data_IF_259313188316
#
_entry.id   IF_259313188316
#
_cell.length_a   1.000
_cell.length_b   1.000
_cell.length_c   1.000
_cell.angle_alpha   90.00
_cell.angle_beta   90.00
_cell.angle_gamma   90.00
#
_symmetry.space_group_name_H-M   'P 1'
#
loop_
_entity.id
_entity.type
_entity.pdbx_description
1 polymer ?
#
# COMPACT_ATOMS: atom_id res chain seq x y z
N UNK A 1 -18.16 -4.99 -5.05
CA UNK A 1 -16.80 -3.88 -5.24
C UNK A 1 -17.00 -3.06 -6.31
N UNK A 2 -17.45 -3.78 -7.97
CA UNK A 2 -17.15 -3.38 -9.07
C UNK A 2 -18.59 -2.91 -9.09
N UNK A 3 -19.46 -3.11 -9.09
CA UNK A 3 -20.80 -2.61 -8.92
C UNK A 3 -21.48 -1.35 -8.52
N UNK A 4 -21.22 -1.23 -7.03
CA UNK A 4 -21.10 0.10 -6.55
C UNK A 4 -20.28 1.27 -6.89
N UNK A 5 -18.75 0.66 -7.35
CA UNK A 5 -18.32 1.75 -7.94
C UNK A 5 -18.70 2.30 -9.01
N UNK A 6 -18.77 1.74 -10.26
CA UNK A 6 -19.78 2.00 -11.25
C UNK A 6 -20.90 2.72 -11.39
N UNK A 7 -22.25 2.37 -10.52
CA UNK A 7 -23.14 3.33 -9.88
C UNK A 7 -22.46 4.73 -9.42
N UNK A 8 -21.40 4.38 -8.46
CA UNK A 8 -21.26 5.68 -7.71
C UNK A 8 -20.55 6.68 -8.78
N UNK A 9 -19.67 6.37 -9.59
CA UNK A 9 -19.32 6.86 -11.02
C UNK A 9 -20.07 7.40 -11.66
N UNK A 10 -21.54 6.43 -12.23
CA UNK A 10 -22.35 7.18 -13.35
C UNK A 10 -22.93 8.22 -11.99
N UNK A 11 -23.93 7.87 -11.16
CA UNK A 11 -24.19 9.10 -10.20
C UNK A 11 -23.41 10.22 -9.88
N UNK A 12 -22.26 10.21 -9.95
CA UNK A 12 -21.22 11.33 -10.02
C UNK A 12 -20.97 12.00 -11.25
N UNK A 13 -21.57 11.81 -12.60
CA UNK A 13 -21.42 12.31 -13.70
C UNK A 13 -20.34 11.42 -14.87
N UNK A 14 -19.92 10.27 -14.79
CA UNK A 14 -19.58 9.65 -15.63
C UNK A 14 -20.36 8.99 -16.72
N UNK A 15 -19.35 8.99 -18.04
CA UNK A 15 -19.83 8.93 -19.04
C UNK A 15 -19.64 7.52 -19.83
N UNK A 16 -18.53 7.20 -19.02
CA UNK A 16 -17.93 5.94 -19.53
C UNK A 16 -17.59 5.84 -18.38
N UNK A 17 -17.62 4.08 -18.13
CA UNK A 17 -17.07 3.43 -17.10
C UNK A 17 -16.61 2.12 -17.34
N UNK A 18 -15.37 1.69 -16.73
CA UNK A 18 -15.09 0.55 -17.65
C UNK A 18 -13.98 -0.32 -16.34
N UNK A 19 -15.04 -1.47 -16.01
CA UNK A 19 -14.29 -2.09 -14.49
C UNK A 19 -12.69 -2.69 -14.94
N UNK A 20 -12.33 -2.92 -13.62
CA UNK A 20 -10.81 -3.74 -13.82
C UNK A 20 -11.18 -5.20 -14.04
N UNK A 21 -11.76 -5.47 -15.27
CA UNK A 21 -10.97 -7.02 -15.39
C UNK A 21 -10.48 -7.08 -16.82
N UNK A 22 -10.09 -8.16 -17.30
CA UNK A 22 -9.31 -8.39 -18.61
C UNK A 22 -10.75 -8.69 -19.77
N UNK A 23 -11.84 -8.98 -19.14
CA UNK A 23 -13.13 -9.75 -20.45
C UNK A 23 -13.92 -8.57 -20.19
N UNK A 24 -13.56 -7.28 -19.46
CA UNK A 24 -14.62 -6.11 -19.61
C UNK A 24 -14.70 -5.41 -20.51
N UNK A 25 -15.68 -4.31 -21.26
CA UNK A 25 -15.49 -3.27 -21.98
C UNK A 25 -15.91 -2.03 -21.71
N UNK A 26 -16.08 -1.06 -21.89
CA UNK A 26 -16.35 0.42 -21.63
C UNK A 26 -17.73 0.24 -22.06
N UNK A 27 -18.07 0.63 -20.64
CA UNK A 27 -19.65 0.34 -20.27
C UNK A 27 -20.80 2.19 -20.53
N UNK A 28 -21.66 2.66 -21.04
CA UNK A 28 -22.11 4.15 -21.55
C UNK A 28 -23.15 4.58 -20.42
N UNK A 29 -22.86 3.53 -20.03
CA UNK A 29 -24.71 3.58 -19.10
C UNK A 29 -24.32 2.67 -18.15
N UNK A 30 -25.58 3.40 -16.57
CA UNK A 30 -25.05 2.01 -15.30
C UNK A 30 -25.67 0.63 -15.54
N UNK A 31 -27.39 0.66 -16.39
CA UNK A 31 -28.20 -0.28 -16.47
C UNK A 31 -26.84 -1.81 -17.70
N UNK A 32 -26.12 -1.05 -18.27
CA UNK A 32 -25.32 -2.00 -19.77
C UNK A 32 -24.28 -2.20 -18.29
N UNK A 33 -23.83 -1.44 -17.72
CA UNK A 33 -22.59 -1.71 -16.93
C UNK A 33 -23.08 -2.84 -15.45
N UNK A 34 -24.38 -2.54 -15.20
CA UNK A 34 -24.50 -3.45 -14.07
C UNK A 34 -24.91 -4.96 -14.61
N UNK A 35 -25.38 -5.39 -15.73
CA UNK A 35 -25.63 -6.56 -16.55
C UNK A 35 -24.58 -6.73 -16.59
N UNK A 36 -23.26 -6.72 -17.39
CA UNK A 36 -22.30 -6.77 -17.84
C UNK A 36 -21.19 -7.16 -16.72
N UNK A 37 -21.11 -6.37 -15.68
CA UNK A 37 -20.35 -6.57 -14.45
C UNK A 37 -20.60 -8.04 -14.04
N UNK A 38 -22.37 -7.92 -13.61
CA UNK A 38 -22.75 -9.44 -12.55
C UNK A 38 -22.27 -10.67 -13.84
N UNK A 39 -21.68 -10.15 -15.20
CA UNK A 39 -21.61 -11.66 -15.72
C UNK A 39 -19.82 -11.76 -15.93
N UNK A 40 -19.46 -10.96 -15.58
CA UNK A 40 -17.72 -11.05 -15.22
C UNK A 40 -17.63 -12.23 -13.76
N UNK A 41 -16.63 -12.65 -14.56
CA UNK A 41 -15.89 -14.36 -13.84
C UNK A 41 -14.59 -13.40 -12.71
N UNK A 42 -14.57 -14.23 -11.95
CA UNK A 42 -13.97 -13.43 -10.74
C UNK A 42 -13.32 -15.06 -10.76
N UNK A 43 -12.33 -14.44 -11.46
CA UNK A 43 -10.78 -15.31 -11.83
C UNK A 43 -9.42 -14.68 -12.13
N UNK A 44 -8.30 -15.91 -11.02
CA UNK A 44 -7.13 -15.48 -11.54
C UNK A 44 -6.26 -15.14 -12.78
N UNK A 45 -5.90 -13.82 -13.30
CA UNK A 45 -5.53 -13.39 -14.27
C UNK A 45 -6.62 -12.69 -15.37
N UNK A 46 -7.88 -12.78 -14.77
CA UNK A 46 -9.11 -12.32 -15.27
C UNK A 46 -9.55 -10.87 -14.71
N UNK A 47 -9.20 -10.75 -12.91
CA UNK A 47 -9.94 -10.05 -12.80
C UNK A 47 -9.08 -9.66 -11.42
N UNK A 48 -8.26 -7.98 -11.81
CA UNK A 48 -6.97 -7.29 -11.26
C UNK A 48 -7.47 -7.24 -9.43
N UNK A 49 -6.83 -7.66 -8.72
CA UNK A 49 -6.63 -6.73 -7.49
C UNK A 49 -5.63 -6.25 -7.31
N UNK A 50 -5.43 -4.91 -7.18
CA UNK A 50 -4.38 -4.13 -7.39
C UNK A 50 -4.15 -3.18 -5.82
N UNK A 51 -3.31 -2.93 -5.35
CA UNK A 51 -3.73 -1.75 -4.54
C UNK A 51 -2.24 -0.85 -4.75
N UNK A 52 -2.28 0.25 -4.70
CA UNK A 52 -1.35 1.31 -5.08
C UNK A 52 -0.21 1.89 -3.64
N UNK A 53 -0.91 1.06 -2.26
CA UNK A 53 -0.60 1.01 -0.50
C UNK A 53 -0.56 -0.34 0.10
N UNK A 54 0.62 -1.19 -0.62
CA UNK A 54 0.72 -2.05 -0.38
C UNK A 54 1.63 -1.88 0.78
N UNK A 55 1.69 -2.33 1.98
CA UNK A 55 2.54 -2.19 3.18
C UNK A 55 2.81 -2.94 3.75
N UNK A 56 4.34 -3.29 4.65
CA UNK A 56 4.42 -4.85 5.76
C UNK A 56 5.34 -5.50 4.78
N UNK A 57 5.68 -6.88 5.35
CA UNK A 57 6.59 -7.76 4.76
C UNK A 57 7.87 -7.60 5.76
N UNK A 58 8.38 -6.58 6.48
CA UNK A 58 9.34 -6.05 7.14
C UNK A 58 9.10 -5.49 8.72
N UNK A 59 8.04 -5.81 8.95
CA UNK A 59 7.75 -5.32 10.40
C UNK A 59 8.35 -5.00 11.18
N UNK A 60 8.25 -3.81 12.08
CA UNK A 60 9.18 -3.42 12.73
C UNK A 60 7.98 -3.67 14.13
N UNK A 61 8.66 -4.22 15.30
CA UNK A 61 8.13 -4.91 16.47
C UNK A 61 9.00 -5.21 17.64
N UNK A 62 8.80 -5.35 18.71
CA UNK A 62 9.61 -4.60 20.02
C UNK A 62 10.24 -6.34 20.25
N UNK A 63 10.19 -6.80 19.96
CA UNK A 63 11.25 -8.85 20.20
C UNK A 63 11.00 -9.23 18.32
N UNK A 64 12.04 -10.14 18.48
CA UNK A 64 12.27 -10.67 17.16
C UNK A 64 11.08 -12.03 16.86
N UNK A 65 10.16 -12.31 17.82
CA UNK A 65 8.69 -13.35 17.02
C UNK A 65 7.80 -12.96 16.38
N UNK A 66 7.59 -10.99 16.57
CA UNK A 66 6.88 -10.61 16.16
C UNK A 66 6.83 -9.76 14.81
N UNK A 67 8.34 -9.42 14.40
CA UNK A 67 8.74 -8.60 13.42
C UNK A 67 10.35 -8.59 13.31
N UNK A 68 10.56 -8.24 11.56
CA UNK A 68 12.02 -8.33 11.26
C UNK A 68 12.82 -7.26 11.50
N UNK A 69 12.65 -6.22 11.72
CA UNK A 69 12.70 -5.40 12.43
C UNK A 69 12.56 -4.68 13.53
N UNK A 70 13.94 -3.94 14.64
CA UNK A 70 13.68 -3.45 15.71
C UNK A 70 13.35 -1.90 15.65
N UNK A 71 12.87 -1.60 16.78
CA UNK A 71 11.94 0.00 16.82
C UNK A 71 13.06 1.00 16.44
N UNK A 72 14.72 0.57 16.30
CA UNK A 72 15.33 1.69 15.42
C UNK A 72 15.32 1.31 13.79
N UNK A 73 15.01 0.73 12.72
CA UNK A 73 15.16 -0.20 12.30
C UNK A 73 15.90 -1.38 11.60
N UNK A 74 16.62 -1.66 12.60
CA UNK A 74 18.03 -2.79 12.81
C UNK A 74 17.13 -4.11 12.38
N UNK A 75 17.66 -4.86 11.40
CA UNK A 75 17.18 -6.47 11.49
C UNK A 75 17.42 -6.93 12.72
N UNK A 76 16.56 -8.09 13.00
CA UNK A 76 17.12 -8.58 14.20
C UNK A 76 18.53 -9.27 14.28
N UNK A 77 18.46 -10.32 13.20
CA UNK A 77 19.58 -11.03 12.77
C UNK A 77 20.93 -10.68 12.73
N UNK A 78 20.41 -9.55 11.90
CA UNK A 78 22.05 -9.07 10.91
C UNK A 78 22.29 -7.58 11.79
N UNK A 79 23.11 -7.26 12.04
CA UNK A 79 23.43 -6.27 13.21
C UNK A 79 23.88 -5.06 12.01
N UNK A 80 24.35 -5.04 10.54
CA UNK A 80 24.66 -3.97 10.11
C UNK A 80 23.38 -3.75 8.95
N UNK A 81 22.17 -4.04 9.12
CA UNK A 81 21.21 -3.97 8.07
C UNK A 81 20.13 -3.93 8.38
N UNK A 82 19.56 -2.53 8.12
CA UNK A 82 18.57 -1.77 8.63
C UNK A 82 17.32 -1.65 7.28
N UNK A 83 15.96 -1.58 7.15
CA UNK A 83 14.93 -1.55 6.38
C UNK A 83 14.60 -0.08 6.80
N UNK A 84 14.30 0.87 6.44
CA UNK A 84 13.80 2.60 6.32
C UNK A 84 12.66 2.82 5.08
N UNK A 85 11.56 1.89 5.39
CA UNK A 85 10.44 2.18 4.36
C UNK A 85 9.33 1.98 4.75
N UNK A 86 7.91 1.60 3.82
CA UNK A 86 6.76 1.73 4.48
C UNK A 86 6.14 0.26 4.65
N UNK A 87 7.75 -0.74 4.62
CA UNK A 87 7.49 -2.20 4.98
C UNK A 87 7.58 -2.52 5.84
N UNK A 88 7.78 -1.89 6.82
CA UNK A 88 8.28 -2.02 8.40
C UNK A 88 6.95 -1.58 8.89
N UNK A 89 5.63 -0.86 8.34
CA UNK A 89 4.22 -0.55 9.06
C UNK A 89 3.82 -2.08 9.37
N UNK A 90 3.00 -2.19 10.72
CA UNK A 90 2.44 -3.52 11.02
C UNK A 90 1.39 -4.30 9.85
N UNK A 91 0.84 -3.12 9.44
CA UNK A 91 -0.25 -3.25 8.54
C UNK A 91 -0.30 -2.19 7.26
N UNK A 92 -1.21 -2.41 6.47
CA UNK A 92 -1.63 -0.95 5.43
C UNK A 92 -2.33 -0.33 6.14
N UNK A 93 -2.12 1.23 5.97
CA UNK A 93 -2.72 2.06 6.74
C UNK A 93 -3.45 2.20 5.75
N UNK A 94 -4.86 2.77 6.20
CA UNK A 94 -6.41 2.86 5.13
C UNK A 94 -6.24 4.50 4.51
N UNK A 95 -5.17 5.02 5.27
CA UNK A 95 -5.09 6.24 4.19
C UNK A 95 -4.03 6.11 3.49
N UNK A 96 -3.66 7.40 2.67
CA UNK A 96 -2.29 7.80 1.82
C UNK A 96 -1.20 7.49 3.13
N UNK A 97 -0.04 6.97 2.48
CA UNK A 97 0.89 6.76 3.48
C UNK A 97 2.29 7.39 3.46
N UNK A 98 1.99 7.85 2.36
CA UNK A 98 3.57 9.24 2.39
C UNK A 98 3.92 9.66 3.55
N UNK A 99 3.51 10.28 3.75
CA UNK A 99 3.88 11.86 5.18
C UNK A 99 4.08 10.60 6.22
N UNK A 100 3.32 9.24 6.58
CA UNK A 100 3.72 8.43 7.54
C UNK A 100 5.12 8.18 7.06
N UNK A 101 5.48 7.36 5.83
CA UNK A 101 7.30 7.02 5.48
C UNK A 101 7.99 7.91 6.03
N UNK A 102 7.84 9.42 5.27
CA UNK A 102 8.63 10.24 5.36
C UNK A 102 9.49 10.42 7.27
N UNK A 103 7.47 10.62 7.80
CA UNK A 103 8.22 10.99 9.47
C UNK A 103 9.10 9.88 9.92
N UNK A 104 8.52 8.70 9.51
CA UNK A 104 9.54 6.86 10.21
C UNK A 104 10.67 7.11 9.62
N UNK A 105 11.39 7.08 8.56
CA UNK A 105 12.26 7.32 7.59
C UNK A 105 13.09 8.34 7.85
N UNK A 106 12.57 9.40 7.97
CA UNK A 106 13.56 11.30 8.52
C UNK A 106 14.05 10.14 9.67
N UNK A 107 13.01 9.93 10.72
CA UNK A 107 13.90 9.54 12.13
C UNK A 107 14.62 8.12 11.96
N UNK A 108 14.23 7.36 11.55
CA UNK A 108 15.62 5.71 11.49
C UNK A 108 16.60 6.39 11.08
N UNK A 109 16.50 7.00 9.89
CA UNK A 109 17.86 7.56 8.85
C UNK A 109 18.64 8.69 10.00
N UNK A 110 18.59 9.46 10.24
CA UNK A 110 18.97 10.35 11.35
C UNK A 110 19.29 9.62 12.56
N UNK A 111 18.73 8.53 13.30
CA UNK A 111 19.32 7.61 14.62
C UNK A 111 19.67 6.66 13.77
N UNK A 112 20.22 6.73 12.45
CA UNK A 112 20.97 5.28 11.84
C UNK A 112 22.66 6.63 11.69
N UNK A 113 22.50 7.51 11.08
CA UNK A 113 23.66 8.43 10.95
C UNK A 113 24.34 8.74 11.86
N UNK A 114 23.16 9.31 12.97
CA UNK A 114 23.99 9.37 14.68
C UNK A 114 24.66 8.24 15.26
N UNK A 115 24.34 7.05 15.19
CA UNK A 115 25.17 5.37 15.01
C UNK A 115 26.30 5.70 14.43
N UNK A 116 26.20 5.95 13.23
CA UNK A 116 27.48 5.29 12.40
C UNK A 116 28.20 6.98 12.91
N UNK A 117 27.80 7.90 12.63
CA UNK A 117 28.99 9.22 12.63
C UNK A 117 29.40 10.02 14.37
N UNK A 118 28.53 9.51 15.17
CA UNK A 118 28.71 10.12 16.22
C UNK A 118 28.23 11.33 16.45
N UNK A 119 27.74 12.09 15.27
CA UNK A 119 27.08 13.64 15.11
C UNK A 119 25.50 13.07 14.81
N UNK A 120 25.38 14.21 15.49
CA UNK A 120 23.45 14.85 15.55
C UNK A 120 23.63 15.18 13.82
N UNK A 121 22.38 14.75 13.16
CA UNK A 121 22.24 14.95 11.51
C UNK A 121 20.64 14.98 12.21
N UNK A 122 20.37 15.94 11.63
CA UNK A 122 19.07 16.79 11.06
C UNK A 122 18.85 16.42 9.25
N UNK A 123 18.48 15.17 9.11
CA UNK A 123 17.88 15.09 7.65
C UNK A 123 16.28 15.65 7.06
N UNK A 124 16.14 16.29 6.74
CA UNK A 124 15.09 17.55 5.94
C UNK A 124 13.66 17.39 6.68
#
# INVERSE_FOLDING_TARGET
>A
ASLSMAEIQFAAGATLVQPVNEMAQRYTSWKEAREAIAALPIKPLLTRVVSAHVMGGCGMAGDERRGVVRPDGTHWQIANLSVHDGSIFPTSIGANPQLSIYGIVNRLASGLAKRLSGRDVVLA
#
